data_IF_476759424579
#
_entry.id   IF_476759424579
#
_cell.length_a   1.000
_cell.length_b   1.000
_cell.length_c   1.000
_cell.angle_alpha   90.00
_cell.angle_beta   90.00
_cell.angle_gamma   90.00
#
_symmetry.space_group_name_H-M   'P 1'
#
loop_
_entity.id
_entity.type
_entity.pdbx_description
1 polymer ?
#
# COMPACT_ATOMS: atom_id res chain seq x y z
N UNK A 1 8.37 -13.44 12.72
CA UNK A 1 7.13 -12.70 11.41
C UNK A 1 6.85 -14.00 10.21
N UNK A 2 6.32 -15.21 10.79
CA UNK A 2 6.58 -16.45 10.10
C UNK A 2 5.04 -17.55 10.36
N UNK A 3 4.41 -16.71 11.21
CA UNK A 3 3.38 -17.69 11.98
C UNK A 3 2.58 -17.91 10.80
N UNK A 4 1.90 -17.05 10.24
CA UNK A 4 1.12 -17.61 9.14
C UNK A 4 1.17 -18.11 7.98
N UNK A 5 2.52 -17.63 7.63
CA UNK A 5 2.76 -18.13 6.38
C UNK A 5 4.02 -19.72 6.64
N UNK A 6 4.25 -19.95 8.02
CA UNK A 6 4.28 -21.44 8.47
C UNK A 6 3.62 -22.69 8.07
N UNK A 7 2.34 -21.95 8.35
CA UNK A 7 0.86 -22.46 8.25
C UNK A 7 0.16 -22.46 6.66
N UNK A 8 0.48 -21.99 5.62
CA UNK A 8 0.41 -22.04 3.73
C UNK A 8 -0.38 -20.68 3.94
N UNK A 9 -1.18 -19.71 4.76
CA UNK A 9 -1.90 -18.38 4.63
C UNK A 9 -0.66 -17.37 4.66
N UNK A 10 -1.24 -16.87 3.10
CA UNK A 10 -0.64 -15.80 2.43
C UNK A 10 -1.74 -14.34 2.61
N UNK A 11 -1.06 -13.28 3.88
CA UNK A 11 -1.03 -12.07 4.19
C UNK A 11 -0.64 -10.87 3.22
N UNK A 12 -1.77 -10.19 2.87
CA UNK A 12 -1.40 -9.16 1.98
C UNK A 12 -2.17 -8.07 3.06
N UNK A 13 -0.74 -6.79 3.32
CA UNK A 13 -1.19 -5.78 3.70
C UNK A 13 -1.97 -4.92 2.46
N UNK A 14 -2.71 -3.64 3.03
CA UNK A 14 -3.24 -2.45 2.10
C UNK A 14 -3.31 -1.42 2.80
N UNK A 15 -3.63 -0.57 2.10
CA UNK A 15 -4.11 0.76 2.53
C UNK A 15 -5.31 1.60 1.79
N UNK A 16 -5.80 2.32 2.73
CA UNK A 16 -7.56 2.82 1.77
C UNK A 16 -7.74 4.13 2.93
N UNK A 17 -8.52 4.82 2.51
CA UNK A 17 -9.00 5.63 3.06
C UNK A 17 -10.70 5.98 3.30
N UNK A 18 -11.70 6.35 3.38
CA UNK A 18 -12.89 6.25 3.20
C UNK A 18 -13.43 7.21 1.68
N UNK A 19 -12.79 8.17 1.97
CA UNK A 19 -13.20 8.92 0.64
C UNK A 19 -12.42 8.39 -0.35
N UNK A 20 -11.90 7.90 -0.79
CA UNK A 20 -10.50 7.46 -1.99
C UNK A 20 -10.58 6.22 -2.29
N UNK A 21 -11.76 5.20 -2.34
CA UNK A 21 -12.06 4.04 -2.37
C UNK A 21 -11.47 3.33 -1.18
N UNK A 22 -12.05 1.84 -0.68
CA UNK A 22 -11.56 1.45 0.42
C UNK A 22 -10.19 1.04 0.64
N UNK A 23 -9.67 0.84 -0.63
CA UNK A 23 -8.14 0.35 -0.64
C UNK A 23 -7.49 1.61 -1.94
N UNK A 24 -6.30 2.05 -1.31
CA UNK A 24 -5.81 2.53 -2.38
C UNK A 24 -4.72 2.49 -2.93
N UNK A 25 -3.34 1.36 -1.89
CA UNK A 25 -2.49 0.33 -2.28
C UNK A 25 -3.14 -1.00 -1.77
N UNK A 26 -2.04 -1.98 -2.19
CA UNK A 26 -1.95 -3.26 -1.72
C UNK A 26 -0.86 -3.79 -2.54
N UNK A 27 -0.23 -4.70 -1.06
CA UNK A 27 0.49 -5.90 -1.75
C UNK A 27 -0.01 -7.04 -2.17
N UNK A 28 0.45 -7.29 -3.75
CA UNK A 28 -0.25 -8.76 -4.10
C UNK A 28 0.45 -9.72 -3.89
N UNK A 29 -0.06 -10.84 -4.89
CA UNK A 29 0.27 -12.22 -4.66
C UNK A 29 1.58 -12.51 -5.16
N UNK A 30 2.24 -11.49 -5.81
CA UNK A 30 3.90 -11.57 -6.76
C UNK A 30 4.99 -10.71 -5.99
N UNK A 31 4.24 -9.80 -5.65
CA UNK A 31 4.82 -8.57 -4.90
C UNK A 31 4.68 -8.21 -3.98
N UNK A 32 5.19 -8.85 -2.68
CA UNK A 32 5.12 -8.46 -1.26
C UNK A 32 6.15 -7.63 -0.73
N UNK A 33 6.33 -6.69 -0.29
CA UNK A 33 6.95 -6.67 0.90
C UNK A 33 6.20 -5.97 2.42
N UNK A 34 7.11 -6.64 3.31
CA UNK A 34 6.39 -6.98 5.05
C UNK A 34 6.75 -5.86 5.14
N UNK A 35 7.48 -4.56 4.94
CA UNK A 35 7.55 -3.56 5.09
C UNK A 35 6.73 -2.25 4.74
N UNK A 36 5.77 -2.80 3.93
CA UNK A 36 5.20 -1.75 3.04
C UNK A 36 3.44 -2.24 3.13
N UNK A 37 2.67 -1.18 2.50
CA UNK A 37 1.08 -1.42 2.21
C UNK A 37 1.31 -1.41 0.38
N UNK A 38 2.08 -1.72 0.11
CA UNK A 38 2.13 -1.98 -1.66
C UNK A 38 1.96 -0.80 -2.24
N UNK A 39 1.53 -1.06 -3.61
CA UNK A 39 1.16 -0.22 -4.79
C UNK A 39 0.39 -0.21 -4.91
N UNK A 40 -0.06 1.26 -5.55
CA UNK A 40 -1.55 1.85 -5.85
C UNK A 40 -2.25 0.74 -6.58
N UNK A 41 -3.50 0.47 -6.13
CA UNK A 41 -4.52 0.15 -7.03
C UNK A 41 -4.54 0.40 -8.47
N UNK A 42 -5.11 -0.28 -9.54
CA UNK A 42 -5.12 0.05 -10.97
C UNK A 42 -6.32 1.37 -10.79
N UNK A 43 -5.94 2.54 -11.52
CA UNK A 43 -6.43 3.12 -11.96
C UNK A 43 -6.37 4.53 -10.81
N UNK A 44 -5.59 4.18 -9.58
CA UNK A 44 -5.24 5.09 -8.77
C UNK A 44 -3.97 5.73 -8.62
N UNK A 45 -3.86 6.94 -8.58
CA UNK A 45 -2.68 7.46 -8.49
C UNK A 45 -2.15 8.13 -7.15
N UNK A 46 -0.99 7.90 -6.17
CA UNK A 46 -0.20 8.30 -5.13
C UNK A 46 0.58 9.26 -5.39
N UNK A 47 0.83 10.70 -4.97
CA UNK A 47 2.05 11.59 -4.77
C UNK A 47 2.18 11.84 -3.33
N UNK A 48 3.36 11.66 -2.90
CA UNK A 48 3.76 12.89 -1.24
C UNK A 48 3.70 13.76 -1.99
N UNK A 49 3.49 14.87 -0.70
CA UNK A 49 2.91 16.19 -1.18
C UNK A 49 4.49 16.76 0.11
N UNK A 50 4.80 17.67 -0.25
CA UNK A 50 6.23 18.50 0.71
C UNK A 50 7.07 17.47 1.42
N UNK A 51 7.47 16.60 0.20
CA UNK A 51 8.45 15.35 1.24
C UNK A 51 9.52 16.30 1.86
N UNK A 52 10.15 15.26 3.32
CA UNK A 52 11.59 15.82 3.94
C UNK A 52 12.76 15.13 3.54
N UNK A 53 13.24 15.37 3.37
CA UNK A 53 15.13 15.15 3.31
C UNK A 53 15.38 12.93 3.02
N UNK A 54 14.52 12.15 3.41
CA UNK A 54 14.04 10.58 3.64
C UNK A 54 13.27 10.79 2.40
N UNK A 55 12.21 11.48 1.73
CA UNK A 55 11.26 11.31 1.03
C UNK A 55 9.91 11.04 1.62
N UNK A 56 9.71 11.31 2.95
CA UNK A 56 8.73 10.83 3.56
C UNK A 56 7.76 12.44 4.05
N UNK A 57 6.69 12.40 3.21
CA UNK A 57 5.52 13.11 3.24
C UNK A 57 4.15 12.93 3.16
N UNK A 58 2.97 14.23 2.88
CA UNK A 58 1.98 13.75 3.32
C UNK A 58 1.39 13.23 1.90
N UNK A 59 0.51 11.82 2.13
CA UNK A 59 -0.26 10.99 0.83
C UNK A 59 -1.29 11.64 0.25
N UNK A 60 -1.10 11.62 -0.83
CA UNK A 60 -2.26 12.82 -1.73
C UNK A 60 -3.07 11.56 -2.77
N UNK A 61 -4.10 10.90 -2.63
CA UNK A 61 -4.14 9.35 -3.87
C UNK A 61 -4.87 10.83 -4.26
N UNK A 62 -5.22 9.95 -5.72
CA UNK A 62 -5.96 10.35 -6.87
C UNK A 62 -6.50 9.41 -8.22
N UNK A 63 -7.76 9.70 -8.45
CA UNK A 63 -7.80 8.79 -9.62
C UNK A 63 -7.48 9.16 -10.82
N UNK A 64 -6.86 8.27 -11.50
CA UNK A 64 -6.41 8.47 -13.00
C UNK A 64 -7.06 8.15 -13.93
#
# INVERSE_FOLDING_TARGET
METFDGIGITVLNGYGITECSPQVCCNRNKVQNKGSVGVPILHETVKILDPDENGEGEICPGSA
#
